data_IF_968177959003
#
_entry.id   IF_968177959003
#
_cell.length_a   1.000
_cell.length_b   1.000
_cell.length_c   1.000
_cell.angle_alpha   90.00
_cell.angle_beta   90.00
_cell.angle_gamma   90.00
#
_symmetry.space_group_name_H-M   'P 1'
#
loop_
_entity.id
_entity.type
_entity.pdbx_description
1 polymer ?
#
# COMPACT_ATOMS: atom_id res chain seq x y z
N UNK A 1 -27.64 31.92 7.76
CA UNK A 1 -26.20 32.10 8.10
C UNK A 1 -25.46 31.12 7.78
N UNK A 2 -24.11 31.03 6.62
CA UNK A 2 -24.15 29.92 6.25
C UNK A 2 -22.58 29.64 6.98
N UNK A 3 -21.88 28.95 8.03
CA UNK A 3 -20.81 28.88 8.76
C UNK A 3 -20.44 28.02 7.31
N UNK A 4 -19.36 29.00 6.86
CA UNK A 4 -18.02 28.28 6.31
C UNK A 4 -17.15 27.38 7.02
N UNK A 5 -17.05 26.37 6.51
CA UNK A 5 -15.61 25.19 7.36
C UNK A 5 -13.90 25.92 6.94
N UNK A 6 -13.78 26.39 7.63
CA UNK A 6 -12.22 26.43 7.59
C UNK A 6 -11.76 25.19 6.48
N UNK A 7 -11.04 25.94 4.83
CA UNK A 7 -9.76 24.89 4.60
C UNK A 7 -8.88 24.07 5.08
N UNK A 8 -8.61 24.60 6.35
CA UNK A 8 -7.52 23.32 7.10
C UNK A 8 -8.23 22.60 7.67
N UNK A 9 -9.39 22.50 7.87
CA UNK A 9 -10.33 21.42 8.76
C UNK A 9 -10.86 20.53 7.70
N UNK A 10 -10.86 20.93 6.31
CA UNK A 10 -11.40 20.29 5.46
C UNK A 10 -10.22 19.41 4.87
N UNK A 11 -8.90 19.77 4.99
CA UNK A 11 -7.69 19.37 4.72
C UNK A 11 -7.67 17.86 5.56
N UNK A 12 -7.56 18.46 7.06
CA UNK A 12 -7.34 17.14 8.47
C UNK A 12 -8.48 16.69 7.99
N UNK A 13 -9.76 16.51 7.92
CA UNK A 13 -10.95 15.57 7.58
C UNK A 13 -10.22 14.77 5.90
N UNK A 14 -9.98 15.10 5.02
CA UNK A 14 -9.51 14.65 3.78
C UNK A 14 -8.36 13.73 4.24
N UNK A 15 -7.24 14.22 5.03
CA UNK A 15 -5.93 13.66 5.30
C UNK A 15 -6.35 12.00 6.14
N UNK A 16 -6.62 12.61 6.97
CA UNK A 16 -7.72 11.63 8.01
C UNK A 16 -8.02 10.23 7.50
N UNK A 17 -8.77 10.99 6.75
CA UNK A 17 -9.90 9.71 5.41
C UNK A 17 -9.27 8.84 4.41
N UNK A 18 -8.21 9.42 4.12
CA UNK A 18 -7.32 8.64 3.25
C UNK A 18 -6.52 7.75 4.06
N UNK A 19 -6.04 8.78 5.38
CA UNK A 19 -5.14 7.53 6.36
C UNK A 19 -5.72 6.28 6.37
N UNK A 20 -7.23 6.76 6.89
CA UNK A 20 -8.13 5.36 7.40
C UNK A 20 -7.98 3.99 6.23
N UNK A 21 -8.44 5.28 5.04
CA UNK A 21 -8.31 4.20 3.54
C UNK A 21 -6.91 3.14 3.68
N UNK A 22 -5.90 3.98 3.53
CA UNK A 22 -4.67 3.65 3.21
C UNK A 22 -4.60 2.04 4.23
N UNK A 23 -4.70 2.34 5.93
CA UNK A 23 -4.34 1.35 6.78
C UNK A 23 -5.52 0.36 6.41
N UNK A 24 -6.79 0.51 6.23
CA UNK A 24 -7.79 -0.20 6.06
C UNK A 24 -7.28 -1.49 4.67
N UNK A 25 -7.21 -0.85 3.73
CA UNK A 25 -6.92 -1.99 2.17
C UNK A 25 -5.80 -2.39 2.89
N UNK A 26 -4.63 -1.91 2.94
CA UNK A 26 -2.81 -2.29 3.10
C UNK A 26 -3.04 -3.51 4.25
N UNK A 27 -3.35 -3.16 5.32
CA UNK A 27 -3.73 -3.60 6.49
C UNK A 27 -4.41 -5.30 6.21
N UNK A 28 -5.83 -5.61 5.48
CA UNK A 28 -6.07 -6.10 4.87
C UNK A 28 -5.02 -7.10 3.68
N UNK A 29 -4.50 -6.71 2.96
CA UNK A 29 -3.87 -7.16 1.64
C UNK A 29 -2.87 -8.09 2.62
N UNK A 30 -1.89 -7.29 3.71
CA UNK A 30 -0.77 -8.08 4.72
C UNK A 30 -1.53 -8.68 4.89
N UNK A 31 -2.48 -8.75 5.71
CA UNK A 31 -2.97 -10.54 6.57
C UNK A 31 -3.86 -11.17 6.02
N UNK A 32 -4.13 -11.34 4.68
CA UNK A 32 -5.23 -11.70 3.98
C UNK A 32 -4.73 -12.61 2.60
N UNK A 33 -4.50 -13.93 2.73
CA UNK A 33 -4.13 -14.62 1.67
C UNK A 33 -5.11 -14.25 0.53
N UNK A 34 -6.39 -14.08 0.92
CA UNK A 34 -7.52 -14.32 -0.01
C UNK A 34 -7.49 -12.49 -1.03
N UNK A 35 -6.98 -11.79 0.18
CA UNK A 35 -7.05 -10.20 -0.36
C UNK A 35 -5.98 -10.38 -1.48
N UNK A 36 -4.32 -11.17 -1.57
CA UNK A 36 -3.42 -10.64 -1.94
C UNK A 36 -3.55 -11.47 -3.68
N UNK A 37 -4.69 -10.89 -4.11
CA UNK A 37 -4.77 -11.45 -5.79
C UNK A 37 -4.32 -10.28 -6.88
N UNK A 38 -4.28 -10.82 -7.97
CA UNK A 38 -4.10 -9.98 -9.11
C UNK A 38 -5.67 -9.31 -9.78
N UNK A 39 -6.66 -10.22 -9.21
CA UNK A 39 -8.31 -9.64 -9.40
C UNK A 39 -8.31 -8.59 -8.14
N UNK A 40 -8.15 -8.80 -7.75
CA UNK A 40 -8.19 -7.85 -5.95
C UNK A 40 -7.36 -6.38 -6.06
N UNK A 41 -6.31 -6.91 -6.69
CA UNK A 41 -5.43 -5.89 -7.15
C UNK A 41 -6.12 -4.74 -8.28
N UNK A 42 -6.38 -5.23 -9.51
CA UNK A 42 -6.75 -4.54 -10.30
C UNK A 42 -8.03 -3.39 -9.95
N UNK A 43 -9.02 -4.40 -9.09
CA UNK A 43 -10.38 -3.93 -8.32
C UNK A 43 -9.74 -2.57 -7.39
N UNK A 44 -8.88 -2.72 -6.41
CA UNK A 44 -8.22 -1.62 -5.84
C UNK A 44 -7.63 -0.56 -6.40
N UNK A 45 -6.89 -0.95 -7.92
CA UNK A 45 -6.15 0.26 -8.57
C UNK A 45 -7.11 0.97 -8.89
N UNK A 46 -8.49 0.47 -9.57
CA UNK A 46 -9.46 1.38 -9.98
C UNK A 46 -10.23 2.42 -8.80
N UNK A 47 -9.98 1.58 -7.96
CA UNK A 47 -10.87 2.78 -6.91
C UNK A 47 -9.60 3.24 -6.48
N UNK A 48 -8.43 3.34 -6.23
CA UNK A 48 -7.43 4.41 -5.86
C UNK A 48 -7.36 5.27 -7.14
N UNK A 49 -7.94 4.83 -7.98
CA UNK A 49 -7.51 5.97 -9.78
C UNK A 49 -8.87 6.98 -9.37
N UNK A 50 -9.81 6.47 -8.77
CA UNK A 50 -11.30 7.73 -8.73
C UNK A 50 -11.00 8.27 -7.52
N UNK A 51 -10.05 8.04 -6.16
CA UNK A 51 -9.94 9.07 -5.60
C UNK A 51 -8.55 9.69 -6.05
N UNK A 52 -7.64 9.63 -6.68
CA UNK A 52 -6.98 10.16 -7.24
C UNK A 52 -7.46 11.24 -8.26
N UNK A 53 -8.32 11.08 -9.42
CA UNK A 53 -8.93 12.02 -9.96
C UNK A 53 -9.93 12.53 -9.21
N UNK A 54 -10.75 12.56 -8.49
CA UNK A 54 -11.30 13.19 -7.13
C UNK A 54 -10.29 14.20 -6.94
N UNK A 55 -9.22 13.92 -6.16
CA UNK A 55 -7.79 15.13 -5.72
C UNK A 55 -7.86 16.06 -6.68
N UNK A 56 -7.63 15.66 -8.14
CA UNK A 56 -7.20 16.77 -9.20
C UNK A 56 -8.47 17.18 -9.69
N UNK A 57 -9.78 17.03 -9.26
CA UNK A 57 -11.05 17.61 -9.81
C UNK A 57 -11.34 18.98 -8.92
N UNK A 58 -10.98 18.73 -7.38
CA UNK A 58 -10.81 19.46 -6.21
C UNK A 58 -9.46 20.51 -5.93
N UNK A 59 -10.07 21.56 -5.70
CA UNK A 59 -9.02 22.80 -5.62
C UNK A 59 -8.03 22.06 -4.35
N UNK A 60 -6.46 22.48 -4.95
CA UNK A 60 -5.71 22.26 -3.98
C UNK A 60 -5.62 23.03 -2.09
N UNK A 61 -6.56 23.70 -2.18
CA UNK A 61 -7.44 24.29 -1.23
C UNK A 61 -7.88 23.80 -0.50
N UNK A 62 -8.63 22.26 -0.94
CA UNK A 62 -9.44 21.18 0.01
C UNK A 62 -8.24 20.06 0.15
N UNK A 63 -7.91 19.54 -1.57
CA UNK A 63 -7.27 18.62 -1.24
C UNK A 63 -5.84 18.48 -0.48
N UNK A 64 -5.06 19.38 -0.60
CA UNK A 64 -3.41 19.38 -0.04
C UNK A 64 -2.70 18.07 -0.73
N UNK A 65 -2.12 17.93 0.40
CA UNK A 65 -1.17 16.63 0.33
C UNK A 65 -2.23 15.05 0.53
N UNK A 66 -3.51 15.28 0.86
CA UNK A 66 -4.58 14.05 0.99
C UNK A 66 -3.92 12.25 0.54
N UNK A 67 -3.71 12.93 -0.86
CA UNK A 67 -3.47 11.74 -1.52
C UNK A 67 -2.39 10.95 -1.65
N UNK A 68 -0.80 11.43 -0.38
CA UNK A 68 0.42 10.61 -0.32
C UNK A 68 0.22 10.26 1.15
N UNK A 69 -1.03 10.12 1.66
CA UNK A 69 -1.54 9.48 2.66
C UNK A 69 -1.80 8.13 2.22
N UNK A 70 -2.27 8.06 1.09
CA UNK A 70 -2.65 6.68 0.86
C UNK A 70 -1.59 5.93 0.07
N UNK A 71 -0.44 5.80 0.05
CA UNK A 71 0.72 5.91 -0.47
C UNK A 71 1.66 4.15 0.05
N UNK A 72 1.01 3.45 0.77
CA UNK A 72 1.12 2.26 1.09
C UNK A 72 0.37 1.40 0.08
N UNK A 73 -0.63 1.74 0.34
CA UNK A 73 -1.56 0.58 -0.80
C UNK A 73 -1.71 1.08 -2.04
N UNK A 74 -1.28 2.20 -2.55
CA UNK A 74 -0.73 2.68 -3.86
C UNK A 74 0.23 1.91 -4.24
N UNK A 75 1.26 1.45 -3.79
CA UNK A 75 2.80 0.47 -3.82
C UNK A 75 2.55 -0.63 -3.56
N UNK A 76 1.28 -1.27 -2.49
CA UNK A 76 1.22 -2.57 -2.62
C UNK A 76 0.53 -2.83 -3.60
N UNK A 77 -0.67 -2.53 -4.41
CA UNK A 77 -1.47 -2.43 -5.53
C UNK A 77 -0.65 -2.24 -6.09
N UNK A 78 0.52 -1.16 -6.78
CA UNK A 78 1.35 -1.70 -7.89
C UNK A 78 2.10 -2.38 -8.16
N UNK A 79 2.86 -3.19 -6.88
CA UNK A 79 3.23 -4.43 -6.86
C UNK A 79 2.21 -5.81 -7.30
N UNK A 80 0.96 -5.96 -6.70
CA UNK A 80 0.24 -6.89 -7.35
C UNK A 80 -0.21 -6.81 -8.32
N UNK A 81 -0.42 -5.71 -9.34
CA UNK A 81 -0.65 -5.64 -10.39
C UNK A 81 0.79 -5.51 -11.27
N UNK A 82 1.60 -5.62 -11.47
CA UNK A 82 2.89 -5.74 -11.95
C UNK A 82 3.15 -6.88 -12.73
N UNK A 83 3.54 -6.67 -14.23
CA UNK A 83 3.83 -7.18 -14.81
C UNK A 83 5.88 -8.34 -13.89
N UNK A 84 6.17 -9.41 -14.91
CA UNK A 84 7.00 -9.77 -14.57
C UNK A 84 8.08 -9.96 -12.91
N UNK A 85 7.10 -10.19 -12.02
CA UNK A 85 7.35 -10.01 -10.94
C UNK A 85 8.63 -11.03 -10.58
N UNK A 86 8.59 -12.23 -11.19
CA UNK A 86 10.28 -13.15 -10.73
C UNK A 86 11.02 -12.27 -11.60
N UNK A 87 11.20 -11.49 -11.95
CA UNK A 87 11.99 -10.54 -12.87
C UNK A 87 12.86 -9.32 -12.10
N UNK A 88 11.80 -8.91 -10.82
CA UNK A 88 12.43 -7.92 -9.76
C UNK A 88 13.41 -8.12 -8.98
N UNK A 89 14.39 -7.41 -9.06
CA UNK A 89 15.57 -7.47 -7.64
C UNK A 89 15.01 -6.76 -6.76
N UNK A 90 15.69 -6.94 -5.42
CA UNK A 90 15.33 -6.37 -4.53
C UNK A 90 15.67 -5.12 -3.98
N UNK A 91 16.52 -4.38 -5.21
CA UNK A 91 16.59 -2.91 -5.20
C UNK A 91 15.60 -2.07 -5.73
N UNK A 92 14.85 -3.10 -7.23
CA UNK A 92 13.67 -2.78 -7.83
C UNK A 92 12.52 -2.49 -6.88
N UNK A 93 11.63 -3.65 -6.25
CA UNK A 93 11.29 -3.67 -4.91
C UNK A 93 11.50 -2.57 -4.16
N UNK A 94 12.60 -2.11 -3.57
CA UNK A 94 12.70 -1.19 -2.43
C UNK A 94 12.93 0.09 -2.81
N UNK A 95 13.40 0.51 -3.74
CA UNK A 95 13.61 1.78 -4.16
C UNK A 95 12.43 2.27 -5.32
N UNK A 96 12.21 1.36 -6.30
CA UNK A 96 11.76 1.99 -7.46
C UNK A 96 9.55 1.63 -7.34
N UNK A 97 9.33 0.38 -6.48
CA UNK A 97 8.05 0.18 -6.73
C UNK A 97 7.53 0.06 -5.78
N UNK A 98 8.09 -0.07 -4.16
CA UNK A 98 7.56 0.31 -2.74
C UNK A 98 8.42 1.10 -1.69
N UNK A 99 9.01 2.13 -1.52
CA UNK A 99 9.97 2.77 -0.82
C UNK A 99 9.37 3.02 0.02
N UNK A 100 8.17 2.82 0.45
CA UNK A 100 7.62 3.14 1.75
C UNK A 100 7.23 2.13 2.83
N UNK A 101 7.35 0.85 2.31
CA UNK A 101 6.57 -0.14 2.71
C UNK A 101 8.08 -0.99 3.49
N UNK A 102 7.99 -1.22 4.56
CA UNK A 102 9.23 -2.29 5.30
C UNK A 102 9.73 -3.45 4.52
N UNK A 103 10.77 -3.86 5.21
CA UNK A 103 11.11 -5.19 4.85
C UNK A 103 10.36 -6.24 5.15
N UNK A 104 9.54 -6.20 6.36
CA UNK A 104 8.45 -6.90 6.58
C UNK A 104 7.35 -6.96 5.58
N UNK A 105 6.62 -5.53 5.49
CA UNK A 105 5.29 -5.61 4.98
C UNK A 105 6.10 -6.25 3.48
N UNK A 106 6.59 -5.96 2.93
CA UNK A 106 7.08 -6.39 1.36
C UNK A 106 7.40 -8.06 1.56
N UNK A 107 8.26 -8.44 2.81
CA UNK A 107 8.08 -10.20 2.78
C UNK A 107 6.90 -10.43 3.04
N UNK A 108 6.08 -10.16 3.90
CA UNK A 108 4.37 -10.20 4.01
C UNK A 108 3.65 -10.14 2.22
N UNK A 109 3.94 -9.47 1.66
CA UNK A 109 3.25 -9.03 0.38
C UNK A 109 3.38 -9.91 -0.84
N UNK A 110 4.78 -10.33 -0.70
CA UNK A 110 5.66 -10.84 -1.62
C UNK A 110 5.14 -12.26 -1.27
N UNK A 111 4.88 -13.04 -0.05
CA UNK A 111 4.43 -14.41 -0.08
C UNK A 111 3.43 -14.60 0.25
N UNK A 112 2.56 -13.63 0.48
CA UNK A 112 0.81 -13.67 0.36
C UNK A 112 0.73 -13.77 -0.95
N UNK A 113 1.22 -13.12 -1.67
CA UNK A 113 0.48 -13.26 -2.92
C UNK A 113 0.36 -13.91 -3.78
N UNK A 114 -0.59 -14.54 -4.28
CA UNK A 114 -1.60 -15.50 -4.97
C UNK A 114 -1.93 -15.24 -6.40
N UNK A 115 -1.28 -16.19 -7.29
CA UNK A 115 -1.88 -15.89 -8.85
C UNK A 115 -2.80 -17.38 -8.81
N UNK A 116 -3.87 -17.14 -9.20
CA UNK A 116 -4.99 -18.22 -9.43
C UNK A 116 -4.55 -18.82 -10.84
N UNK A 117 -3.50 -18.46 -11.85
CA UNK A 117 -3.28 -18.64 -12.81
C UNK A 117 -1.63 -19.40 -12.63
N UNK A 118 -1.62 -20.57 -12.95
CA UNK A 118 -0.19 -20.43 -12.88
C UNK A 118 1.23 -19.84 -13.40
N UNK A 119 0.89 -19.01 -14.00
CA UNK A 119 1.42 -18.10 -15.45
C UNK A 119 2.71 -16.74 -14.79
N UNK A 120 1.58 -16.30 -13.66
CA UNK A 120 1.97 -14.86 -12.75
C UNK A 120 2.59 -15.33 -12.15
N UNK A 121 3.83 -15.64 -11.12
CA UNK A 121 4.99 -16.28 -10.42
C UNK A 121 4.96 -14.87 -9.02
N UNK A 122 5.01 -14.81 -8.62
CA UNK A 122 5.28 -14.02 -7.67
C UNK A 122 6.87 -13.23 -7.42
N UNK A 123 7.83 -12.65 -6.57
CA UNK A 123 9.43 -12.33 -6.94
C UNK A 123 10.19 -13.97 -6.50
N UNK A 124 10.95 -13.90 -7.15
CA UNK A 124 12.27 -14.66 -6.90
C UNK A 124 12.45 -15.39 -4.90
N UNK A 125 12.53 -16.82 -5.24
CA UNK A 125 13.32 -16.80 -3.44
C UNK A 125 14.02 -15.79 -2.99
N UNK A 126 14.88 -15.82 -3.91
CA UNK A 126 16.42 -15.22 -3.23
C UNK A 126 16.13 -14.04 -3.00
N UNK A 127 14.90 -13.83 -3.64
CA UNK A 127 13.87 -11.99 -3.02
C UNK A 127 13.86 -11.88 -1.87
N UNK A 128 12.58 -13.15 -1.84
CA UNK A 128 11.91 -13.33 -0.11
C UNK A 128 12.90 -13.79 0.83
N UNK A 129 13.90 -14.62 0.21
CA UNK A 129 14.99 -15.06 1.49
C UNK A 129 15.72 -13.61 2.27
N UNK A 130 16.51 -12.93 1.34
CA UNK A 130 17.19 -11.69 1.58
C UNK A 130 15.80 -10.76 2.39
N UNK A 131 14.54 -10.33 2.16
CA UNK A 131 14.01 -9.77 2.55
C UNK A 131 13.53 -10.46 4.38
N UNK A 132 13.39 -12.42 4.38
CA UNK A 132 13.44 -12.39 5.82
C UNK A 132 14.61 -12.20 6.71
N UNK A 133 16.13 -12.24 6.31
CA UNK A 133 17.17 -12.17 6.63
C UNK A 133 17.14 -10.57 7.20
N UNK A 134 16.66 -9.43 6.59
CA UNK A 134 16.62 -8.43 7.05
C UNK A 134 15.73 -8.05 8.25
N UNK A 135 14.30 -9.03 8.09
CA UNK A 135 13.28 -8.75 9.02
C UNK A 135 13.76 -9.50 10.56
N UNK A 136 15.21 -10.70 10.56
CA UNK A 136 15.42 -11.27 11.48
C UNK A 136 16.67 -10.13 12.23
N UNK A 137 16.91 -8.96 11.66
CA UNK A 137 18.15 -8.43 12.13
C UNK A 137 17.45 -6.99 12.89
N UNK A 138 16.21 -6.55 12.95
CA UNK A 138 15.49 -5.81 13.16
C UNK A 138 14.70 -5.99 14.05
N UNK A 139 14.72 -7.12 15.19
CA UNK A 139 14.13 -7.69 16.47
C UNK A 139 13.79 -6.77 17.44
N UNK A 140 12.75 -5.91 16.99
CA UNK A 140 12.13 -5.13 18.31
C UNK A 140 10.68 -6.07 18.45
N UNK A 141 10.39 -6.66 19.82
CA UNK A 141 9.58 -7.86 19.54
C UNK A 141 8.23 -7.29 19.73
N UNK A 142 7.63 -6.56 18.81
CA UNK A 142 6.17 -6.26 18.68
C UNK A 142 6.04 -6.77 17.96
N UNK A 143 5.21 -7.59 17.60
CA UNK A 143 4.51 -8.51 16.12
C UNK A 143 3.67 -7.89 15.67
N UNK A 144 3.16 -6.60 15.85
CA UNK A 144 2.21 -5.62 14.92
C UNK A 144 2.48 -4.88 14.28
N UNK A 145 3.76 -4.05 14.79
CA UNK A 145 4.70 -3.13 14.60
C UNK A 145 4.93 -2.70 13.02
N UNK A 146 4.59 -3.90 11.92
CA UNK A 146 4.28 -3.80 10.63
C UNK A 146 3.05 -3.38 10.50
N UNK A 147 2.06 -3.16 10.83
CA UNK A 147 0.69 -3.11 11.06
C UNK A 147 0.52 -1.84 10.39
N UNK A 148 -0.64 -0.51 9.96
CA UNK A 148 -0.80 0.44 9.76
C UNK A 148 -1.55 1.01 11.21
N UNK A 149 -1.29 2.22 11.75
CA UNK A 149 -1.90 2.58 12.85
C UNK A 149 -2.72 3.26 12.61
N UNK A 150 -4.66 3.27 12.76
CA UNK A 150 -5.37 4.21 12.54
C UNK A 150 -5.29 5.26 13.54
N UNK A 151 -5.25 6.50 13.02
CA UNK A 151 -5.00 7.48 14.06
C UNK A 151 -6.18 8.28 14.01
N UNK A 152 -7.06 7.40 14.36
CA UNK A 152 -8.49 8.53 13.85
C UNK A 152 -9.30 8.76 15.61
#
# INVERSE_FOLDING_TARGET
MYVKVPPVLIQKVFNQTFQYINAEIFNSLILHKECCTLNNGEYVKSGLAELEQWCNEVTEEYAGTSLDELNHAKQAVRFMVSEKKDELSYDDLTNDICPVLSSQQLYRICTLFLDENDNTKSVSTDVTTRLKLLMTDDVVDDDKSFLLEDNS
#
